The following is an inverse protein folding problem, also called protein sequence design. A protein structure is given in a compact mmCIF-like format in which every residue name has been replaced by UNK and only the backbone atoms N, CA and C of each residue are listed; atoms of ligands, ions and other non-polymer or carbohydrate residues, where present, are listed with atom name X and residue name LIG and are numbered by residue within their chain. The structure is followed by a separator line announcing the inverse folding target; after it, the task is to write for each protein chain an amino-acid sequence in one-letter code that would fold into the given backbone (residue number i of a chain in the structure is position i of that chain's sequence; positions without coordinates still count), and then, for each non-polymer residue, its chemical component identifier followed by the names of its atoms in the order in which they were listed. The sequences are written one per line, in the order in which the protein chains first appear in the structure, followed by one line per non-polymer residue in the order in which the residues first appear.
data_IF_107783883738
#
_entry.id   IF_107783883738
#
_cell.length_a   1.000
_cell.length_b   1.000
_cell.length_c   1.000
_cell.angle_alpha   90.00
_cell.angle_beta   90.00
_cell.angle_gamma   90.00
#
_symmetry.space_group_name_H-M   'P 1'
#
loop_
_entity.id
_entity.type
_entity.pdbx_description
1 polymer ?
#
# COMPACT_ATOMS: atom_id res chain seq x y z
N UNK A 1 -4.91 -2.25 -21.85
CA UNK A 1 -3.77 -1.25 -22.01
C UNK A 1 -2.48 -1.48 -21.34
N UNK A 2 -3.01 -0.91 -19.77
CA UNK A 2 -1.64 -1.22 -19.00
C UNK A 2 -1.08 -2.59 -18.96
N UNK A 3 -2.02 -3.91 -18.90
CA UNK A 3 -1.24 -5.52 -18.89
C UNK A 3 0.15 -5.38 -20.40
N UNK A 4 -0.90 -4.63 -21.53
CA UNK A 4 -0.06 -4.67 -22.48
C UNK A 4 1.43 -4.00 -22.91
N UNK A 5 1.40 -2.29 -21.98
CA UNK A 5 2.41 -2.03 -21.84
C UNK A 5 3.70 -2.09 -21.50
N UNK A 6 3.03 -3.01 -19.87
CA UNK A 6 4.45 -3.71 -18.62
C UNK A 6 4.52 -4.90 -19.95
N UNK A 7 3.60 -5.83 -20.79
CA UNK A 7 4.45 -6.77 -21.24
C UNK A 7 5.03 -6.04 -22.58
N UNK A 8 5.45 -5.46 -23.09
CA UNK A 8 6.04 -4.27 -24.16
C UNK A 8 7.29 -3.79 -23.67
N UNK A 9 7.74 -4.40 -22.22
CA UNK A 9 8.66 -3.69 -21.58
C UNK A 9 8.44 -2.59 -20.43
N UNK A 10 6.84 -2.10 -20.14
CA UNK A 10 7.36 -0.94 -19.37
C UNK A 10 6.99 -0.96 -17.80
N UNK A 11 8.33 -0.51 -17.13
CA UNK A 11 8.88 -0.73 -15.30
C UNK A 11 7.73 0.14 -14.52
N UNK A 12 7.15 -0.68 -13.65
CA UNK A 12 6.72 -0.07 -12.52
C UNK A 12 7.35 0.23 -11.35
N UNK A 13 8.66 0.51 -11.49
CA UNK A 13 9.65 0.75 -10.56
C UNK A 13 9.88 2.03 -10.86
N UNK A 14 9.63 2.42 -11.68
CA UNK A 14 10.24 3.87 -12.20
C UNK A 14 9.68 4.79 -11.28
N UNK A 15 9.95 5.80 -10.60
CA UNK A 15 9.71 7.11 -10.13
C UNK A 15 9.88 8.28 -10.89
N UNK A 16 8.68 9.18 -11.10
CA UNK A 16 8.86 10.45 -11.45
C UNK A 16 9.83 11.28 -11.06
N UNK A 17 10.44 12.02 -12.09
CA UNK A 17 11.52 13.16 -11.36
C UNK A 17 10.46 14.32 -10.59
N UNK A 18 9.58 14.42 -10.62
CA UNK A 18 8.88 15.51 -9.71
C UNK A 18 8.51 15.53 -8.17
N UNK A 19 8.68 14.14 -7.85
CA UNK A 19 7.55 13.63 -6.97
C UNK A 19 8.37 12.55 -6.17
N UNK A 20 9.25 11.48 -6.68
CA UNK A 20 9.63 10.30 -6.42
C UNK A 20 8.30 9.24 -6.84
N UNK A 21 7.30 9.53 -7.76
CA UNK A 21 6.14 8.51 -7.20
C UNK A 21 6.47 7.96 -8.50
N UNK A 22 6.05 6.76 -8.17
CA UNK A 22 6.11 5.15 -9.12
C UNK A 22 4.38 5.18 -9.74
N UNK A 23 3.98 4.57 -10.63
CA UNK A 23 2.70 4.38 -11.09
C UNK A 23 2.03 4.27 -10.15
N UNK A 24 2.09 3.26 -9.24
CA UNK A 24 0.94 3.05 -8.25
C UNK A 24 0.45 3.78 -7.18
N UNK A 25 1.70 5.15 -6.76
CA UNK A 25 1.09 5.87 -6.16
C UNK A 25 0.09 7.01 -6.89
N UNK A 26 0.33 7.06 -8.22
CA UNK A 26 -0.91 7.84 -8.94
C UNK A 26 -1.90 7.32 -9.00
N UNK A 27 -2.14 5.91 -9.50
CA UNK A 27 -3.63 4.96 -9.35
C UNK A 27 -3.73 5.70 -7.90
N UNK A 28 -3.82 5.54 -6.88
CA UNK A 28 -4.19 5.94 -5.77
C UNK A 28 -4.74 6.73 -5.49
N UNK A 29 -3.49 7.72 -5.74
CA UNK A 29 -4.42 9.16 -5.72
C UNK A 29 -5.33 10.24 -6.99
N UNK A 30 -5.83 9.36 -7.72
CA UNK A 30 -6.76 9.85 -8.82
C UNK A 30 -7.85 8.75 -8.21
N UNK A 31 -8.17 7.73 -7.02
CA UNK A 31 -8.37 7.08 -6.75
C UNK A 31 -9.08 5.69 -7.73
N UNK A 32 -8.25 5.43 -8.41
CA UNK A 32 -8.50 4.39 -9.12
C UNK A 32 -8.63 2.83 -8.95
N UNK A 33 -9.53 2.57 -8.46
CA UNK A 33 -9.45 1.08 -7.74
C UNK A 33 -8.77 0.55 -8.83
N UNK A 34 -9.57 0.10 -10.01
CA UNK A 34 -9.42 -0.64 -10.87
C UNK A 34 -7.95 -0.83 -11.65
N UNK A 35 -7.21 0.39 -11.70
CA UNK A 35 -5.75 0.27 -11.94
C UNK A 35 -4.98 0.18 -10.84
N UNK A 36 -5.51 0.52 -9.93
CA UNK A 36 -4.64 -0.43 -8.53
C UNK A 36 -4.66 -1.31 -8.63
N UNK A 37 -5.64 -2.11 -8.45
CA UNK A 37 -5.52 -3.94 -8.51
C UNK A 37 -4.87 -4.26 -9.38
N UNK A 38 -5.00 -4.23 -11.07
CA UNK A 38 -4.38 -4.36 -11.98
C UNK A 38 -2.84 -4.11 -11.66
N UNK A 39 -2.28 -2.86 -11.37
CA UNK A 39 -0.99 -2.87 -11.07
C UNK A 39 0.00 -3.49 -9.96
N UNK A 40 -0.99 -4.23 -8.64
CA UNK A 40 -0.52 -4.94 -7.89
C UNK A 40 -0.42 -6.27 -8.87
N UNK A 41 -1.57 -6.58 -9.13
CA UNK A 41 -1.35 -7.82 -10.10
C UNK A 41 -0.43 -8.19 -10.98
N UNK A 42 0.10 -6.95 -11.52
CA UNK A 42 1.59 -6.44 -12.42
C UNK A 42 2.77 -6.84 -12.16
N UNK A 43 2.69 -6.75 -10.17
CA UNK A 43 3.88 -6.97 -9.15
C UNK A 43 4.26 -5.28 -8.97
N UNK A 44 3.38 -4.64 -9.22
CA UNK A 44 3.85 -3.44 -8.72
C UNK A 44 4.47 -3.22 -7.48
N UNK A 45 5.58 -2.48 -6.81
CA UNK A 45 6.59 -2.30 -5.61
C UNK A 45 5.28 -1.97 -5.11
N UNK A 46 4.75 -2.05 -3.85
CA UNK A 46 3.82 -1.68 -2.53
C UNK A 46 4.71 -0.55 -2.05
N UNK A 47 5.59 -0.96 -1.43
CA UNK A 47 6.51 -0.38 -0.46
C UNK A 47 7.55 0.93 -0.63
N UNK A 48 7.75 1.14 -1.88
CA UNK A 48 8.40 2.22 -2.35
C UNK A 48 8.17 3.45 -2.02
N UNK A 49 8.43 4.50 -1.54
CA UNK A 49 8.42 5.93 -0.94
C UNK A 49 8.72 7.43 -1.88
N UNK A 50 7.84 7.93 -1.93
CA UNK A 50 8.13 9.22 -3.13
C UNK A 50 9.23 10.10 -1.79
N UNK A 51 9.36 11.23 -2.81
CA UNK A 51 10.44 12.26 -1.88
C UNK A 51 9.92 12.57 -0.62
N UNK A 52 9.03 12.60 -0.32
CA UNK A 52 8.44 13.22 1.36
C UNK A 52 8.01 11.76 1.83
N UNK A 53 8.64 10.66 1.86
CA UNK A 53 8.85 9.49 2.67
C UNK A 53 7.21 8.91 3.30
N UNK A 54 6.53 9.01 1.76
CA UNK A 54 5.04 8.88 1.86
C UNK A 54 5.20 7.30 0.41
N UNK A 55 4.50 6.10 1.26
CA UNK A 55 4.49 4.96 0.18
C UNK A 55 3.42 4.81 -0.17
N UNK A 56 2.89 4.34 -1.45
CA UNK A 56 1.41 4.15 -1.84
C UNK A 56 0.05 4.04 -0.49
N UNK A 57 0.82 3.03 0.24
CA UNK A 57 -0.31 2.69 1.72
C UNK A 57 -0.31 4.31 2.35
N UNK A 58 0.80 5.18 2.39
CA UNK A 58 0.16 6.35 3.11
C UNK A 58 -0.42 7.44 2.35
N UNK A 59 -0.43 7.40 0.96
CA UNK A 59 -1.37 8.56 0.27
C UNK A 59 -3.32 7.50 0.36
N UNK A 60 -3.52 6.25 0.19
CA UNK A 60 -4.77 5.80 0.81
C UNK A 60 -5.33 6.45 1.63
N UNK A 61 -4.51 6.35 3.19
CA UNK A 61 -4.45 6.59 4.54
C UNK A 61 -4.82 8.09 4.47
N UNK A 62 -4.14 8.76 3.94
CA UNK A 62 -4.56 10.63 4.12
C UNK A 62 -5.29 11.27 3.40
N UNK A 63 -6.15 10.12 2.42
CA UNK A 63 -7.20 11.05 1.16
C UNK A 63 -8.28 11.58 2.35
N UNK A 64 -8.64 12.98 1.92
CA UNK A 64 -9.83 13.21 2.45
C UNK A 64 -11.25 12.86 2.03
N UNK A 65 -11.08 12.25 1.33
CA UNK A 65 -12.72 11.74 0.82
C UNK A 65 -12.60 10.18 1.55
N UNK A 66 -12.97 9.75 2.43
CA UNK A 66 -13.07 8.35 2.63
C UNK A 66 -14.41 7.62 2.04
N UNK A 67 -13.80 6.80 1.11
CA UNK A 67 -15.26 6.04 0.89
C UNK A 67 -15.17 4.39 0.86
N UNK A 68 -15.81 3.95 0.16
CA UNK A 68 -15.86 2.39 0.02
C UNK A 68 -14.49 2.03 -1.14
N UNK A 69 -14.07 2.52 -1.95
CA UNK A 69 -13.16 2.26 -2.81
C UNK A 69 -11.90 2.63 -2.18
N UNK A 70 -11.47 3.57 -1.27
CA UNK A 70 -10.42 4.03 -0.51
C UNK A 70 -9.85 2.41 0.02
N UNK A 71 -11.44 2.33 1.39
CA UNK A 71 -11.31 0.89 2.30
C UNK A 71 -10.53 0.21 1.41
N UNK A 72 -11.33 -0.37 0.46
CA UNK A 72 -11.07 -1.45 -0.63
C UNK A 72 -9.06 -1.19 -0.76
N UNK A 73 -8.93 -0.54 -1.55
CA UNK A 73 -7.74 0.26 -1.35
C UNK A 73 -6.51 0.14 -0.61
N UNK A 74 -6.91 0.52 0.65
CA UNK A 74 -6.12 -0.23 1.98
C UNK A 74 -5.82 -1.51 2.13
N UNK A 75 -6.74 -2.48 2.41
CA UNK A 75 -7.14 -3.70 2.75
C UNK A 75 -6.12 -4.61 1.35
N UNK A 76 -6.67 -4.25 0.23
CA UNK A 76 -6.02 -4.93 -1.12
C UNK A 76 -4.52 -4.46 -1.03
N UNK A 77 -3.66 -2.97 -1.14
CA UNK A 77 -2.34 -2.66 -0.30
C UNK A 77 -1.94 -3.74 0.85
N UNK A 78 -2.36 -4.05 2.13
CA UNK A 78 -2.43 -4.67 2.85
C UNK A 78 -1.86 -6.23 2.42
N UNK A 79 -3.20 -6.68 1.75
CA UNK A 79 -3.43 -8.02 1.32
C UNK A 79 -1.91 -8.54 0.31
N UNK A 80 -1.02 -7.20 -0.42
CA UNK A 80 0.21 -7.22 -1.02
C UNK A 80 1.42 -6.93 -0.32
N UNK A 81 0.92 -7.13 0.73
CA UNK A 81 2.23 -6.71 1.80
C UNK A 81 2.70 -5.44 2.36
N UNK A 82 2.14 -4.79 2.18
CA UNK A 82 2.34 -3.65 2.45
C UNK A 82 2.81 -2.99 3.64
N UNK A 83 3.74 -2.46 4.12
CA UNK A 83 4.30 -2.55 5.56
C UNK A 83 3.51 -0.99 6.09
N UNK A 84 2.68 -1.62 7.41
CA UNK A 84 2.14 -1.02 7.99
C UNK A 84 2.62 0.17 8.77
N UNK A 85 4.29 -0.16 9.60
CA UNK A 85 4.53 0.21 10.90
C UNK A 85 4.93 1.53 10.79
N UNK A 86 5.85 2.23 9.37
CA UNK A 86 5.61 3.76 9.60
C UNK A 86 4.54 4.51 9.05
N UNK A 87 3.09 3.78 8.44
CA UNK A 87 2.19 4.63 8.05
C UNK A 87 1.81 4.96 9.30
N UNK A 88 1.33 4.30 10.09
CA UNK A 88 0.96 3.58 11.92
C UNK A 88 1.66 4.75 12.41
N UNK A 89 3.08 4.75 12.72
CA UNK A 89 3.94 6.01 13.49
C UNK A 89 3.73 7.25 12.51
N UNK A 90 3.40 7.50 11.62
CA UNK A 90 3.03 8.75 11.21
C UNK A 90 1.78 9.81 11.21
N UNK A 91 1.01 8.47 10.81
CA UNK A 91 -0.92 8.87 11.56
C UNK A 91 -1.00 8.36 12.93
N UNK A 92 -0.49 7.74 13.76
CA UNK A 92 -0.80 7.92 14.97
C UNK A 92 -0.98 8.93 16.07
N UNK A 93 0.11 10.33 16.00
CA UNK A 93 -0.51 11.53 16.23
C UNK A 93 -1.82 12.42 15.58
N UNK A 94 -2.42 11.76 15.14
CA UNK A 94 -3.40 12.43 13.68
C UNK A 94 -4.88 11.38 14.27
N UNK A 95 -5.81 12.07 14.46
CA UNK A 95 -7.16 11.00 14.47
C UNK A 95 -7.45 10.89 12.55
N UNK A 96 -7.22 9.33 12.89
CA UNK A 96 -7.54 8.86 11.30
C UNK A 96 -8.54 7.65 11.99
N UNK A 97 -9.79 7.28 11.27
CA UNK A 97 -10.07 6.25 10.86
C UNK A 97 -10.13 4.99 11.23
N UNK A 98 -8.66 4.85 9.76
CA UNK A 98 -8.32 3.67 9.30
C UNK A 98 -7.25 3.27 10.18
N UNK A 99 -6.62 4.26 11.69
CA UNK A 99 -5.42 3.44 12.51
C UNK A 99 -6.12 2.12 12.96
N UNK A 100 -7.18 2.89 14.03
CA UNK A 100 -7.84 1.20 14.42
C UNK A 100 -7.30 -0.05 13.93
N UNK A 101 -7.78 0.17 12.30
CA UNK A 101 -7.58 -1.44 11.63
C UNK A 101 -6.28 -1.52 10.94
N UNK A 102 -5.19 -0.80 11.05
CA UNK A 102 -3.79 -0.54 10.58
C UNK A 102 -3.36 -1.45 12.10
N UNK A 103 -3.66 -1.07 13.05
CA UNK A 103 -3.10 -1.90 14.23
C UNK A 103 -3.75 -2.96 14.48
N UNK A 104 -4.41 -3.10 14.27
CA UNK A 104 -5.52 -5.16 14.28
C UNK A 104 -4.88 -5.66 13.38
N UNK A 105 -4.49 -5.29 12.14
CA UNK A 105 -3.69 -5.98 11.43
C UNK A 105 -2.08 -6.35 11.37
N UNK A 106 -1.78 -5.06 12.27
CA UNK A 106 -0.22 -4.89 12.43
C UNK A 106 -0.26 -6.01 13.69
N UNK A 107 -1.27 -6.41 14.80
CA UNK A 107 -0.98 -7.04 15.55
C UNK A 107 -1.17 -8.97 14.99
N UNK A 108 -2.22 -9.03 14.08
CA UNK A 108 -2.47 -10.21 13.58
C UNK A 108 -1.46 -10.82 12.84
N UNK A 109 -0.26 -9.96 12.13
CA UNK A 109 0.60 -10.35 10.86
C UNK A 109 2.09 -10.84 12.08
N UNK A 110 2.06 -10.15 13.40
CA UNK A 110 2.92 -9.89 14.36
C UNK A 110 2.43 -11.83 15.13
N UNK A 111 1.61 -11.76 15.62
CA UNK A 111 0.97 -13.01 16.30
C UNK A 111 1.18 -13.91 15.15
N UNK A 112 1.09 -13.69 13.95
CA UNK A 112 0.74 -15.15 13.64
C UNK A 112 2.47 -15.52 12.58
N UNK A 113 3.13 -14.62 12.89
CA UNK A 113 4.67 -15.02 12.75
C UNK A 113 5.12 -15.79 13.73
N UNK A 114 4.99 -15.03 15.25
CA UNK A 114 5.05 -15.79 16.09
C UNK A 114 4.41 -16.99 16.14
N UNK A 115 3.31 -17.50 16.09
CA UNK A 115 2.70 -18.99 16.01
C UNK A 115 3.70 -19.90 14.72
N UNK A 116 3.85 -18.90 13.62
CA UNK A 116 4.58 -19.76 12.48
C UNK A 116 6.06 -20.18 12.84
N UNK A 117 7.03 -19.30 13.63
CA UNK A 117 8.00 -19.35 14.24
C UNK A 117 8.29 -20.63 15.55
N UNK A 118 7.07 -20.64 15.91
CA UNK A 118 6.82 -21.97 17.65
C UNK A 118 6.65 -23.49 16.60
N UNK A 119 5.92 -23.18 15.76
CA UNK A 119 5.48 -24.06 14.84
C UNK A 119 6.67 -25.25 14.19
N UNK A 120 7.71 -24.41 13.71
CA UNK A 120 8.65 -24.93 12.78
C UNK A 120 9.95 -24.76 13.90
N UNK A 121 10.22 -25.11 15.59
CA UNK A 121 10.79 -25.64 16.16
C UNK A 121 10.15 -26.97 17.33
N UNK A 122 9.31 -27.19 16.41
CA UNK A 122 9.19 -28.48 17.37
C UNK A 122 9.42 -29.60 16.05
#
# INVERSE_FOLDING_TARGET
MLRQIVRDGARLDIPDDVRGRIPLHFAISCEFWCRVKTLLHLRSPVNTEDKDKKTPLHLAVLTRTPNFEVTKTIYLLLEYGADVNEVIKKIAPLRNRYLSNLIDHQQRLSEAFNEARMKTLV
#
